data_IF_790025347230
#
_entry.id   IF_790025347230
#
_cell.length_a   1.000
_cell.length_b   1.000
_cell.length_c   1.000
_cell.angle_alpha   90.00
_cell.angle_beta   90.00
_cell.angle_gamma   90.00
#
_symmetry.space_group_name_H-M   'P 1'
#
loop_
_entity.id
_entity.type
_entity.pdbx_description
1 polymer ?
#
# COMPACT_ATOMS: atom_id res chain seq x y z
N UNK A 1 5.32 0.87 -59.10
CA UNK A 1 4.63 0.11 -58.93
C UNK A 1 5.12 -0.11 -57.65
N UNK A 2 5.14 1.42 -56.27
CA UNK A 2 5.43 1.36 -55.30
C UNK A 2 4.52 1.47 -53.80
N UNK A 3 3.35 2.08 -54.18
CA UNK A 3 1.94 2.26 -53.38
C UNK A 3 1.72 0.96 -52.42
N UNK A 4 1.76 -0.33 -52.95
CA UNK A 4 1.26 -1.57 -52.61
C UNK A 4 2.49 -1.97 -51.50
N UNK A 5 3.92 -1.56 -52.18
CA UNK A 5 4.81 -2.19 -51.12
C UNK A 5 4.85 -1.41 -50.12
N UNK A 6 5.03 0.17 -49.85
CA UNK A 6 4.88 0.81 -48.70
C UNK A 6 4.19 0.32 -47.57
N UNK A 7 2.65 0.37 -48.67
CA UNK A 7 1.33 -0.66 -47.48
C UNK A 7 1.57 -1.64 -47.34
N UNK A 8 2.40 -2.67 -47.45
CA UNK A 8 2.60 -4.14 -46.82
C UNK A 8 3.48 -4.25 -45.94
N UNK A 9 4.86 -3.19 -46.19
CA UNK A 9 6.10 -2.90 -45.34
C UNK A 9 5.04 -2.20 -44.45
N UNK A 10 4.31 -0.86 -44.32
CA UNK A 10 3.50 -0.56 -43.30
C UNK A 10 2.81 -1.36 -42.37
N UNK A 11 2.35 -2.07 -43.00
CA UNK A 11 1.55 -3.23 -42.17
C UNK A 11 2.27 -4.44 -41.61
N UNK A 12 3.39 -4.59 -42.64
CA UNK A 12 3.95 -5.82 -41.53
C UNK A 12 5.05 -5.49 -40.59
N UNK A 13 5.21 -4.13 -40.29
CA UNK A 13 6.40 -3.31 -39.36
C UNK A 13 4.75 -3.30 -38.22
N UNK A 14 3.72 -2.83 -38.11
CA UNK A 14 2.53 -2.18 -37.29
C UNK A 14 1.99 -3.99 -36.88
N UNK A 15 2.04 -4.82 -37.86
CA UNK A 15 1.79 -6.25 -36.95
C UNK A 15 3.09 -6.89 -36.23
N UNK A 16 4.46 -6.57 -36.46
CA UNK A 16 5.89 -7.08 -35.81
C UNK A 16 5.68 -5.37 -34.42
N UNK A 17 5.28 -4.97 -34.65
CA UNK A 17 4.92 -3.56 -33.35
C UNK A 17 3.97 -4.09 -32.39
N UNK A 18 3.20 -4.60 -32.88
CA UNK A 18 1.97 -5.09 -31.70
C UNK A 18 2.19 -6.72 -31.28
N UNK A 19 3.19 -7.58 -32.16
CA UNK A 19 3.69 -8.53 -31.71
C UNK A 19 4.81 -8.56 -30.37
N UNK A 20 5.51 -8.05 -31.17
CA UNK A 20 7.17 -7.96 -30.61
C UNK A 20 6.78 -6.75 -28.91
N UNK A 21 7.39 -7.79 -27.93
CA UNK A 21 7.45 -7.33 -26.50
C UNK A 21 8.65 -6.01 -26.58
N UNK A 22 9.28 -5.60 -27.90
CA UNK A 22 10.66 -5.30 -27.90
C UNK A 22 9.80 -3.81 -28.28
N UNK A 23 8.91 -3.28 -28.22
CA UNK A 23 8.16 -2.13 -28.74
C UNK A 23 6.96 -1.64 -27.36
N UNK A 24 7.13 -2.67 -26.33
CA UNK A 24 6.10 -2.25 -25.15
C UNK A 24 6.49 -1.11 -24.21
N UNK A 25 7.33 -0.51 -24.36
CA UNK A 25 8.38 0.97 -24.27
C UNK A 25 7.33 2.09 -24.86
N UNK A 26 6.93 1.52 -26.16
CA UNK A 26 6.52 2.67 -26.70
C UNK A 26 5.19 2.78 -27.05
N UNK A 27 4.58 1.39 -26.43
CA UNK A 27 3.10 1.53 -26.12
C UNK A 27 2.00 2.68 -25.50
N UNK A 28 1.45 3.10 -26.18
CA UNK A 28 0.93 4.48 -25.85
C UNK A 28 0.04 4.51 -25.09
N UNK A 29 -0.89 3.38 -24.54
CA UNK A 29 -1.58 3.20 -23.39
C UNK A 29 -0.93 2.72 -21.95
N UNK A 30 0.73 2.07 -22.39
CA UNK A 30 1.74 2.43 -21.27
C UNK A 30 2.33 3.61 -20.64
N UNK A 31 2.86 4.22 -21.93
CA UNK A 31 3.03 5.58 -21.40
C UNK A 31 1.88 6.47 -20.60
N UNK A 32 0.93 6.62 -21.80
CA UNK A 32 -0.50 7.16 -20.92
C UNK A 32 -1.02 6.65 -19.32
N UNK A 33 -1.02 6.40 -18.92
CA UNK A 33 -1.72 5.30 -18.28
C UNK A 33 -0.33 5.01 -17.12
N UNK A 34 -0.58 3.34 -17.40
CA UNK A 34 0.35 2.09 -16.80
C UNK A 34 1.53 2.57 -16.10
N UNK A 35 2.67 3.55 -17.14
CA UNK A 35 3.83 3.86 -16.75
C UNK A 35 3.62 4.62 -15.45
N UNK A 36 2.74 5.95 -15.21
CA UNK A 36 2.47 6.54 -14.07
C UNK A 36 1.71 5.56 -12.62
N UNK A 37 0.87 4.41 -12.83
CA UNK A 37 0.24 3.83 -11.83
C UNK A 37 1.26 3.09 -11.53
N UNK A 38 2.23 2.13 -11.62
CA UNK A 38 3.20 1.52 -11.68
C UNK A 38 4.67 2.37 -11.09
N UNK A 39 4.60 3.11 -11.00
CA UNK A 39 5.79 4.20 -10.67
C UNK A 39 6.42 3.53 -9.62
N UNK A 40 5.76 3.26 -8.32
CA UNK A 40 5.92 3.18 -6.92
C UNK A 40 6.93 1.01 -7.19
N UNK A 41 6.43 0.88 -8.21
CA UNK A 41 7.47 -0.76 -8.52
C UNK A 41 8.33 -0.53 -9.38
N UNK A 42 8.16 0.56 -10.06
CA UNK A 42 9.37 0.70 -11.77
C UNK A 42 10.32 1.33 -10.90
N UNK A 43 10.37 2.09 -10.15
CA UNK A 43 11.29 3.56 -9.64
C UNK A 43 11.09 3.22 -7.82
N UNK A 44 11.10 2.60 -6.89
CA UNK A 44 10.81 2.23 -5.69
C UNK A 44 11.69 3.88 -5.18
N UNK A 45 13.37 3.70 -5.37
CA UNK A 45 13.80 4.58 -4.85
C UNK A 45 13.35 5.84 -4.72
N UNK A 46 12.57 6.52 -5.93
CA UNK A 46 11.43 7.79 -5.82
C UNK A 46 10.18 8.09 -5.20
N UNK A 47 10.19 6.80 -4.63
CA UNK A 47 8.71 6.69 -3.46
C UNK A 47 9.30 6.27 -2.60
N UNK A 48 9.03 7.13 -1.29
CA UNK A 48 9.34 7.50 -0.04
C UNK A 48 7.97 6.37 0.58
N UNK A 49 7.81 5.05 1.10
CA UNK A 49 6.80 3.99 1.21
C UNK A 49 6.69 4.35 2.68
N UNK A 50 7.66 5.20 3.40
CA UNK A 50 7.51 5.10 4.90
C UNK A 50 7.33 7.02 5.10
N UNK A 51 7.17 7.89 4.17
CA UNK A 51 6.52 9.18 3.84
C UNK A 51 5.52 9.50 5.30
N UNK A 52 5.67 10.36 6.13
CA UNK A 52 4.69 10.68 6.83
C UNK A 52 4.51 10.29 8.22
N UNK A 53 5.26 9.13 8.27
CA UNK A 53 4.89 8.49 9.88
C UNK A 53 5.83 8.92 10.67
N UNK A 54 5.17 8.61 11.85
CA UNK A 54 6.17 8.79 12.87
C UNK A 54 7.35 8.06 13.45
N UNK A 55 9.02 8.65 13.91
CA UNK A 55 9.94 7.23 13.89
C UNK A 55 9.39 5.98 14.59
N UNK A 56 8.41 6.11 15.52
CA UNK A 56 7.47 5.22 16.82
C UNK A 56 6.94 3.95 15.66
N UNK A 57 6.03 5.02 14.71
CA UNK A 57 5.19 4.06 13.92
C UNK A 57 6.07 3.51 12.60
N UNK A 58 7.10 3.88 12.39
CA UNK A 58 8.35 3.35 10.98
C UNK A 58 8.91 1.86 12.34
N UNK A 59 9.85 2.35 13.35
CA UNK A 59 10.17 1.66 13.95
C UNK A 59 9.64 0.07 13.95
N UNK A 60 8.19 0.34 14.31
CA UNK A 60 7.69 -1.07 14.30
C UNK A 60 7.19 -1.33 13.33
N UNK A 61 6.84 -0.85 11.90
CA UNK A 61 6.51 -1.56 10.94
C UNK A 61 7.53 -2.23 10.30
N UNK A 62 8.71 -1.77 10.71
CA UNK A 62 10.63 -2.69 10.45
C UNK A 62 10.41 -3.95 11.46
N UNK A 63 10.09 -3.50 12.44
CA UNK A 63 10.08 -4.91 13.82
C UNK A 63 9.43 -6.16 13.38
N UNK A 64 8.07 -5.47 12.95
CA UNK A 64 6.96 -6.46 12.49
C UNK A 64 7.13 -6.88 11.62
N UNK A 65 8.31 -6.84 10.81
CA UNK A 65 8.10 -7.45 9.33
C UNK A 65 7.63 -7.22 7.99
N UNK A 66 6.55 -6.29 8.73
CA UNK A 66 5.18 -5.59 7.61
C UNK A 66 6.22 -4.87 6.72
N UNK A 67 7.32 -3.84 6.56
CA UNK A 67 8.13 -3.18 5.72
C UNK A 67 8.72 -4.23 5.17
N UNK A 68 9.74 -5.13 5.31
CA UNK A 68 10.26 -6.12 4.51
C UNK A 68 8.99 -6.79 3.52
N UNK A 69 8.09 -7.43 4.28
CA UNK A 69 7.01 -7.49 3.11
C UNK A 69 6.28 -7.07 2.19
N UNK A 70 6.32 -5.71 2.57
CA UNK A 70 5.89 -4.66 1.57
C UNK A 70 6.92 -4.65 0.30
N UNK A 71 7.90 -4.67 0.90
CA UNK A 71 8.86 -4.41 -0.18
C UNK A 71 9.21 -5.86 -1.13
N UNK A 72 9.28 -6.88 -0.43
CA UNK A 72 9.62 -8.21 -1.09
C UNK A 72 8.38 -8.14 -2.42
N UNK A 73 6.79 -7.97 -1.90
CA UNK A 73 5.67 -8.10 -2.61
C UNK A 73 5.65 -7.01 -3.80
N UNK A 74 6.21 -6.09 -3.75
CA UNK A 74 6.92 -4.81 -4.81
C UNK A 74 8.06 -5.66 -5.53
N UNK A 75 8.96 -6.30 -5.56
CA UNK A 75 9.86 -6.64 -6.01
C UNK A 75 9.56 -7.39 -6.73
N UNK A 76 8.31 -8.92 -6.38
CA UNK A 76 8.06 -9.70 -7.54
C UNK A 76 7.00 -9.59 -8.13
N UNK A 77 6.63 -7.99 -7.82
CA UNK A 77 5.33 -7.20 -8.64
C UNK A 77 5.89 -6.76 -9.75
N UNK A 78 7.23 -6.12 -9.57
CA UNK A 78 8.52 -5.83 -10.53
C UNK A 78 9.16 -6.56 -11.44
N UNK A 79 9.41 -7.62 -11.29
CA UNK A 79 9.98 -8.85 -11.70
C UNK A 79 8.84 -9.45 -13.21
N UNK A 80 7.72 -9.31 -12.20
CA UNK A 80 6.34 -9.89 -13.34
C UNK A 80 5.92 -8.89 -14.41
N UNK A 81 6.29 -7.65 -13.64
CA UNK A 81 5.72 -6.52 -14.65
C UNK A 81 6.77 -6.26 -15.51
N UNK A 82 8.19 -6.80 -15.43
CA UNK A 82 9.28 -6.64 -16.36
C UNK A 82 9.24 -7.84 -17.40
N UNK A 83 8.77 -9.35 -16.86
CA UNK A 83 8.38 -9.94 -17.60
C UNK A 83 7.37 -9.93 -18.54
N UNK A 84 6.47 -9.41 -18.15
CA UNK A 84 5.02 -9.31 -19.07
C UNK A 84 5.59 -8.41 -20.69
N UNK A 85 6.47 -6.49 -19.98
CA UNK A 85 7.01 -6.29 -20.87
C UNK A 85 7.75 -6.90 -21.73
N UNK A 86 8.62 -7.67 -21.55
CA UNK A 86 9.46 -8.55 -22.60
C UNK A 86 9.34 -9.39 -23.33
N UNK A 87 8.27 -10.14 -22.88
CA UNK A 87 7.92 -11.05 -23.64
C UNK A 87 6.84 -10.80 -24.94
N UNK A 88 6.87 -11.89 -25.72
CA UNK A 88 6.39 -11.43 -27.40
C UNK A 88 4.93 -11.77 -27.05
N UNK A 89 3.74 -11.05 -26.75
CA UNK A 89 2.46 -11.09 -26.50
C UNK A 89 1.91 -10.28 -27.64
N UNK A 90 0.40 -10.88 -28.25
CA UNK A 90 -0.57 -9.77 -28.81
C UNK A 90 -0.69 -8.38 -27.97
N UNK A 91 -1.12 -7.13 -28.35
CA UNK A 91 -0.64 -6.69 -27.72
C UNK A 91 -2.42 -6.43 -26.67
N UNK A 92 -3.21 -7.27 -26.95
CA UNK A 92 -4.48 -7.02 -26.12
C UNK A 92 -4.17 -8.29 -24.96
N UNK A 93 -3.46 -8.89 -25.03
CA UNK A 93 -2.95 -9.92 -23.92
C UNK A 93 -1.66 -8.89 -22.90
N UNK A 94 -1.62 -8.15 -23.67
CA UNK A 94 -0.33 -7.56 -23.13
C UNK A 94 -1.23 -6.09 -21.81
N UNK A 95 -2.09 -5.88 -22.59
CA UNK A 95 -2.92 -4.62 -22.10
C UNK A 95 -3.90 -5.37 -20.93
N UNK A 96 -4.08 -7.04 -20.54
CA UNK A 96 -5.00 -7.74 -20.04
C UNK A 96 -3.90 -8.01 -18.63
N UNK A 97 -2.55 -8.27 -19.25
CA UNK A 97 -1.52 -8.42 -18.41
C UNK A 97 -1.27 -7.48 -17.31
N UNK A 98 -0.81 -6.14 -18.27
CA UNK A 98 -0.89 -5.03 -17.31
C UNK A 98 -2.05 -4.55 -16.72
N UNK A 99 -3.36 -4.71 -16.88
CA UNK A 99 -4.45 -4.88 -16.00
C UNK A 99 -4.71 -5.62 -14.40
N UNK A 100 -4.06 -7.00 -14.90
CA UNK A 100 -4.27 -7.63 -14.18
C UNK A 100 -2.82 -7.44 -12.80
N UNK A 101 -2.55 -7.14 -13.28
CA UNK A 101 -0.67 -6.60 -12.39
C UNK A 101 -1.44 -5.35 -11.65
N UNK A 102 -1.86 -4.53 -12.34
CA UNK A 102 -2.18 -3.56 -11.32
C UNK A 102 -3.12 -3.69 -10.72
N UNK A 103 -4.47 -4.61 -11.14
CA UNK A 103 -5.09 -4.90 -9.68
C UNK A 103 -4.52 -5.35 -8.27
N UNK A 104 -3.46 -6.37 -8.65
CA UNK A 104 -2.24 -7.08 -7.43
C UNK A 104 -1.86 -5.87 -6.91
N UNK A 105 -1.09 -5.25 -7.49
CA UNK A 105 -0.77 -4.04 -6.77
C UNK A 105 -1.77 -2.61 -6.03
N UNK A 106 -2.96 -2.67 -6.46
CA UNK A 106 -3.85 -2.21 -5.44
C UNK A 106 -4.40 -2.95 -3.99
N UNK A 107 -4.11 -4.25 -4.93
CA UNK A 107 -4.53 -4.85 -3.52
C UNK A 107 -3.33 -4.68 -2.19
N UNK A 108 -1.96 -5.13 -3.09
CA UNK A 108 -0.43 -5.19 -2.01
C UNK A 108 -0.80 -3.43 -1.57
N UNK A 109 -0.87 -2.64 -2.02
CA UNK A 109 -1.02 -1.05 -1.64
C UNK A 109 -2.48 -1.38 -0.19
N UNK A 110 -3.54 -1.65 -0.79
CA UNK A 110 -4.42 -1.91 0.33
C UNK A 110 -4.28 -2.73 1.96
N UNK A 111 -3.63 -3.81 1.48
CA UNK A 111 -2.54 -4.19 2.68
C UNK A 111 -2.30 -4.07 3.60
N UNK A 112 -0.74 -2.86 2.50
CA UNK A 112 -0.14 -2.15 2.78
C UNK A 112 -0.94 -0.70 3.86
N UNK A 113 -1.10 -0.15 3.30
CA UNK A 113 -2.62 0.77 4.34
C UNK A 113 -3.25 0.58 5.54
N UNK A 114 -3.67 -0.99 5.71
CA UNK A 114 -4.42 -0.95 6.29
C UNK A 114 -2.92 -1.22 7.87
N UNK A 115 -2.12 -2.35 7.38
CA UNK A 115 -0.61 -2.54 8.36
C UNK A 115 -0.70 -1.29 8.97
N UNK A 116 0.06 -0.28 8.05
CA UNK A 116 0.33 1.29 8.14
C UNK A 116 -0.59 2.03 9.38
N UNK A 117 -1.88 1.98 9.06
CA UNK A 117 -3.12 2.31 10.10
C UNK A 117 -3.48 1.33 11.44
N UNK A 118 -3.10 0.33 11.49
CA UNK A 118 -3.11 -0.58 12.05
C UNK A 118 -2.15 -0.33 13.57
N UNK A 119 -0.35 0.02 12.84
CA UNK A 119 0.46 -0.05 13.78
C UNK A 119 0.56 1.96 14.40
N UNK A 120 -0.25 2.65 13.50
CA UNK A 120 -0.25 4.00 13.98
C UNK A 120 -1.45 3.78 14.97
N UNK A 121 -2.50 3.12 15.01
CA UNK A 121 -3.71 2.91 16.32
C UNK A 121 -3.15 2.38 17.21
N UNK A 122 -2.24 1.30 17.04
CA UNK A 122 -1.84 0.71 18.24
C UNK A 122 -0.28 1.43 19.11
N UNK A 123 0.22 2.63 18.33
CA UNK A 123 0.56 3.01 19.19
C UNK A 123 0.08 4.77 19.39
N UNK A 124 -1.31 4.91 19.04
CA UNK A 124 -1.46 5.78 19.84
C UNK A 124 -2.40 5.42 21.07
N UNK A 125 -2.74 3.86 21.08
CA UNK A 125 -3.33 3.42 22.38
C UNK A 125 -2.19 3.10 23.54
N UNK A 126 -1.22 2.59 22.61
CA UNK A 126 0.00 2.79 23.73
C UNK A 126 0.43 3.83 24.94
N UNK A 127 0.55 4.92 23.98
CA UNK A 127 0.81 6.47 24.35
C UNK A 127 -0.25 6.87 25.61
N UNK A 128 -1.75 6.14 25.11
CA UNK A 128 -2.89 6.70 25.73
C UNK A 128 -2.86 6.08 26.94
N UNK A 129 -2.18 4.93 26.92
CA UNK A 129 -2.34 4.03 28.40
C UNK A 129 -1.31 4.26 28.65
N UNK A 130 -0.09 4.38 28.60
CA UNK A 130 0.92 5.07 28.76
C UNK A 130 0.81 6.54 29.69
N UNK A 131 0.07 7.50 29.09
CA UNK A 131 -0.47 8.59 30.12
C UNK A 131 -1.50 8.23 31.13
N UNK A 132 -2.34 7.22 31.13
CA UNK A 132 -3.10 7.14 32.64
C UNK A 132 -2.28 6.27 33.51
N UNK A 133 -1.14 5.38 32.81
CA UNK A 133 -0.25 4.67 33.98
C UNK A 133 0.59 5.96 34.69
N UNK A 134 1.19 6.84 33.80
CA UNK A 134 2.07 7.60 34.81
C UNK A 134 1.27 9.19 35.03
N UNK A 135 0.03 8.59 34.76
CA UNK A 135 -0.79 9.87 35.28
C UNK A 135 -1.39 9.19 36.81
N UNK A 136 -0.10 8.99 37.40
CA UNK A 136 -0.90 8.83 39.02
C UNK A 136 -1.85 9.85 39.24
N UNK A 137 -3.45 9.48 39.70
CA UNK A 137 -4.24 10.86 40.60
C UNK A 137 -3.44 10.64 41.44
N UNK A 138 -2.43 11.32 41.98
CA UNK A 138 -1.78 11.39 43.76
C UNK A 138 -3.34 11.93 44.28
N UNK A 139 -4.10 11.44 44.72
CA UNK A 139 -4.94 11.47 46.03
C UNK A 139 -6.31 11.15 45.64
N UNK A 140 -6.65 9.68 44.63
CA UNK A 140 -8.00 9.58 45.14
C UNK A 140 -7.63 7.56 45.28
N UNK A 141 -7.59 7.11 46.43
CA UNK A 141 -7.88 5.94 47.26
C UNK A 141 -9.33 5.31 47.13
N UNK A 142 -9.72 4.63 46.05
CA UNK A 142 -11.15 4.38 45.28
C UNK A 142 -11.37 2.96 46.65
N UNK A 143 -10.64 3.08 47.78
CA UNK A 143 -10.69 2.40 49.35
C UNK A 143 -12.32 2.62 50.02
N UNK A 144 -13.32 3.52 49.06
CA UNK A 144 -14.51 3.58 49.69
C UNK A 144 -15.18 2.15 48.93
N UNK A 145 -15.48 1.55 49.92
CA UNK A 145 -16.86 0.02 50.03
C UNK A 145 -17.97 0.44 49.04
N UNK A 146 -18.48 -0.03 48.37
CA UNK A 146 -20.11 0.33 48.00
C UNK A 146 -20.76 0.59 49.49
N UNK A 147 -20.72 -0.08 50.04
CA UNK A 147 -21.54 0.01 51.58
C UNK A 147 -21.57 1.63 51.92
N UNK A 148 -20.06 1.83 51.49
CA UNK A 148 -20.11 2.98 53.21
C UNK A 148 -20.72 4.19 51.75
N UNK A 149 -20.51 4.18 50.26
CA UNK A 149 -21.22 4.99 49.46
C UNK A 149 -22.88 4.89 49.86
N UNK A 150 -23.60 3.66 49.92
CA UNK A 150 -24.50 3.16 50.39
C UNK A 150 -25.52 3.99 51.64
N UNK A 151 -24.53 4.30 52.79
CA UNK A 151 -24.64 4.78 54.03
C UNK A 151 -24.54 6.21 53.66
N UNK A 152 -23.65 6.95 52.99
CA UNK A 152 -23.60 7.97 53.09
C UNK A 152 -25.10 8.86 52.34
N UNK A 153 -25.36 8.38 51.13
CA UNK A 153 -26.38 8.79 50.68
C UNK A 153 -28.04 8.46 51.58
N UNK A 154 -28.26 7.78 52.37
CA UNK A 154 -28.96 7.37 53.43
C UNK A 154 -28.68 8.55 54.30
N UNK A 155 -27.54 8.72 54.69
CA UNK A 155 -27.80 9.66 55.84
C UNK A 155 -28.32 11.24 55.41
N UNK A 156 -27.56 11.50 53.76
CA UNK A 156 -27.82 12.78 53.37
C UNK A 156 -29.34 12.84 52.82
N UNK A 157 -30.47 11.82 53.03
CA UNK A 157 -31.37 11.82 52.61
C UNK A 157 -32.90 12.46 53.78
N UNK A 158 -32.35 13.18 54.06
CA UNK A 158 -32.96 13.77 55.46
C UNK A 158 -34.91 13.76 54.66
N UNK A 159 -35.55 13.00 55.55
CA UNK A 159 -37.24 13.03 55.64
C UNK A 159 -37.36 14.08 56.46
#
# INVERSE_FOLDING_TARGET
MELGSDTIRNVALDEIGAHAGLFSDTDPLWLLYYSSQFRPVTDPDRVDILSGLSASVKARLISEGSYDWYKDQIAMLAERLDGSRRTNQDRGSRILSYQRLLLEFRKIQGIWTSKRAAAEKMMRLSSAKSKVDSGNPAGVSLSISDAEVARRVLADRKF
#
